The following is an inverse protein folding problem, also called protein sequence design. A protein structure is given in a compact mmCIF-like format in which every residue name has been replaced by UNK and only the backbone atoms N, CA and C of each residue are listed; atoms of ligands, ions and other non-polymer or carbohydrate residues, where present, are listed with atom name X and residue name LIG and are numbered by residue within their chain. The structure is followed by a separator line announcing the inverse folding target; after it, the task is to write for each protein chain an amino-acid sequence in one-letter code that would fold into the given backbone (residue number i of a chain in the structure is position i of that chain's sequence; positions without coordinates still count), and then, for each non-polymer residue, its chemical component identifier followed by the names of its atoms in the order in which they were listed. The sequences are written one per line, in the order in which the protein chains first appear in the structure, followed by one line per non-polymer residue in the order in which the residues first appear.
data_IF_036090998215
#
_entry.id   IF_036090998215
#
_cell.length_a   1.000
_cell.length_b   1.000
_cell.length_c   1.000
_cell.angle_alpha   90.00
_cell.angle_beta   90.00
_cell.angle_gamma   90.00
#
_symmetry.space_group_name_H-M   'P 1'
#
loop_
_entity.id
_entity.type
_entity.pdbx_description
1 polymer ?
#
# COMPACT_ATOMS: atom_id res chain seq x y z
N UNK A 1 49.17 -5.43 -27.02
CA UNK A 1 47.80 -4.59 -27.66
C UNK A 1 46.93 -5.30 -26.42
N UNK A 2 46.24 -4.40 -25.85
CA UNK A 2 45.84 -4.47 -23.91
C UNK A 2 44.14 -3.87 -24.63
N UNK A 3 43.51 -4.65 -24.97
CA UNK A 3 42.16 -3.87 -24.67
C UNK A 3 40.89 -5.19 -24.74
N UNK A 4 39.98 -5.17 -23.91
CA UNK A 4 39.41 -4.66 -22.28
C UNK A 4 39.16 -5.62 -21.87
N UNK A 5 39.64 -5.72 -20.40
CA UNK A 5 39.03 -7.21 -19.39
C UNK A 5 37.64 -6.06 -18.39
N UNK A 6 37.63 -4.97 -19.28
CA UNK A 6 36.47 -4.20 -18.35
C UNK A 6 34.87 -4.54 -18.90
N UNK A 7 34.79 -5.43 -20.31
CA UNK A 7 33.19 -5.73 -20.65
C UNK A 7 32.84 -7.01 -20.49
N UNK A 8 34.15 -8.02 -19.99
CA UNK A 8 33.04 -9.16 -19.35
C UNK A 8 32.91 -9.14 -17.52
N UNK A 9 33.86 -7.89 -16.94
CA UNK A 9 33.34 -7.51 -15.90
C UNK A 9 31.38 -6.59 -15.88
N UNK A 10 31.46 -5.95 -16.39
CA UNK A 10 30.00 -5.12 -17.65
C UNK A 10 29.18 -5.88 -17.99
N UNK A 11 29.53 -7.18 -18.65
CA UNK A 11 28.11 -8.19 -19.13
C UNK A 11 27.78 -9.02 -17.97
N UNK A 12 28.83 -9.36 -16.69
CA UNK A 12 28.32 -10.21 -16.08
C UNK A 12 27.70 -9.65 -14.73
N UNK A 13 27.85 -8.34 -14.76
CA UNK A 13 27.09 -7.69 -13.33
C UNK A 13 25.89 -7.12 -13.63
N UNK A 14 25.09 -7.21 -14.79
CA UNK A 14 23.90 -6.43 -15.26
C UNK A 14 22.67 -7.88 -14.62
N UNK A 15 22.69 -8.92 -14.51
CA UNK A 15 21.37 -9.84 -14.32
C UNK A 15 21.90 -10.01 -12.99
N UNK A 16 22.91 -9.69 -12.08
CA UNK A 16 23.07 -9.79 -11.11
C UNK A 16 22.31 -8.90 -10.02
N UNK A 17 23.09 -7.53 -10.90
CA UNK A 17 22.20 -5.90 -10.62
C UNK A 17 20.94 -5.89 -10.57
N UNK A 18 20.05 -6.61 -11.67
CA UNK A 18 18.51 -6.25 -11.96
C UNK A 18 18.29 -7.44 -10.94
N UNK A 19 18.32 -8.71 -10.31
CA UNK A 19 18.03 -9.26 -9.10
C UNK A 19 17.73 -8.39 -7.95
N UNK A 20 18.83 -7.79 -7.80
CA UNK A 20 19.09 -7.43 -6.29
C UNK A 20 18.38 -6.40 -6.10
N UNK A 21 17.71 -5.62 -7.41
CA UNK A 21 16.74 -4.23 -6.99
C UNK A 21 15.22 -5.38 -7.07
N UNK A 22 15.33 -6.28 -7.96
CA UNK A 22 13.61 -7.14 -8.07
C UNK A 22 13.42 -7.72 -6.63
N UNK A 23 14.81 -8.21 -5.70
CA UNK A 23 14.92 -8.54 -4.24
C UNK A 23 14.42 -7.31 -3.25
N UNK A 24 15.20 -6.10 -3.22
CA UNK A 24 14.89 -5.16 -2.48
C UNK A 24 13.88 -4.33 -2.61
N UNK A 25 13.03 -4.68 -4.08
CA UNK A 25 12.12 -3.73 -4.33
C UNK A 25 10.73 -4.99 -3.68
N UNK A 26 10.97 -6.04 -3.81
CA UNK A 26 9.98 -6.91 -2.98
C UNK A 26 9.90 -6.64 -1.61
N UNK A 27 11.20 -6.44 -1.48
CA UNK A 27 11.15 -5.92 0.44
C UNK A 27 10.54 -4.87 0.57
N UNK A 28 10.63 -3.75 0.27
CA UNK A 28 10.19 -2.19 0.01
C UNK A 28 8.78 -2.24 0.14
N UNK A 29 7.96 -3.03 -0.98
CA UNK A 29 6.69 -3.12 -1.10
C UNK A 29 6.16 -4.04 0.53
N UNK A 30 6.57 -5.42 1.11
CA UNK A 30 6.44 -5.96 1.84
C UNK A 30 6.13 -5.32 3.21
N UNK A 31 7.74 -4.21 3.12
CA UNK A 31 7.58 -3.94 4.56
C UNK A 31 6.31 -2.59 4.67
N UNK A 32 6.39 -1.53 3.25
CA UNK A 32 5.45 -0.74 3.07
C UNK A 32 3.73 -0.92 3.35
N UNK A 33 3.69 -2.11 3.01
CA UNK A 33 2.12 -2.81 2.94
C UNK A 33 1.65 -3.31 4.37
N UNK A 34 2.64 -4.12 4.72
CA UNK A 34 2.66 -4.32 6.27
C UNK A 34 2.35 -3.42 7.07
N UNK A 35 3.35 -2.33 6.96
CA UNK A 35 3.18 -1.06 8.09
C UNK A 35 1.80 -0.51 8.08
N UNK A 36 1.29 -0.14 6.59
CA UNK A 36 0.28 0.25 6.40
C UNK A 36 -1.09 -0.44 6.92
N UNK A 37 -0.86 -1.57 6.81
CA UNK A 37 -2.24 -2.79 7.45
C UNK A 37 -1.98 -2.45 8.87
N UNK A 38 -0.40 -2.65 9.35
CA UNK A 38 -0.50 -2.85 10.33
C UNK A 38 -1.32 -1.10 11.31
N UNK A 39 -1.02 -0.19 10.73
CA UNK A 39 -1.01 1.54 11.41
C UNK A 39 -2.73 1.50 11.05
N UNK A 40 -3.27 1.30 10.12
CA UNK A 40 -4.92 1.03 9.55
C UNK A 40 -4.97 -0.30 10.84
N UNK A 41 -5.06 -1.16 11.12
CA UNK A 41 -5.65 -2.42 11.95
C UNK A 41 -4.93 -1.90 13.40
N UNK A 42 -4.38 -1.23 13.59
CA UNK A 42 -4.13 -0.67 15.44
C UNK A 42 -4.59 0.70 15.61
N UNK A 43 -5.65 1.04 14.77
CA UNK A 43 -5.90 2.36 14.88
C UNK A 43 -7.17 2.33 15.32
N UNK A 44 -7.87 2.74 16.49
CA UNK A 44 -8.89 3.17 17.02
C UNK A 44 -9.02 3.88 18.18
N UNK A 45 -9.92 5.06 17.65
CA UNK A 45 -10.21 6.26 18.42
C UNK A 45 -11.47 6.25 19.26
N UNK A 46 -12.13 6.53 20.49
CA UNK A 46 -13.33 6.89 21.27
C UNK A 46 -13.67 8.01 21.60
N UNK A 47 -13.95 9.07 20.79
CA UNK A 47 -14.29 10.36 21.17
C UNK A 47 -15.71 10.75 21.93
N UNK A 48 -15.89 11.47 22.97
CA UNK A 48 -17.42 11.77 23.80
C UNK A 48 -17.94 13.04 22.61
N UNK A 49 -19.04 12.80 21.79
CA UNK A 49 -19.36 13.85 20.89
C UNK A 49 -20.55 14.41 21.69
N UNK A 50 -20.70 15.27 22.65
CA UNK A 50 -22.10 15.85 22.54
C UNK A 50 -22.86 16.67 21.86
N UNK A 51 -24.23 15.43 21.67
CA UNK A 51 -24.90 15.81 20.45
C UNK A 51 -26.14 16.60 21.14
N UNK A 52 -26.71 17.62 20.61
CA UNK A 52 -27.77 18.67 20.66
C UNK A 52 -28.99 18.00 20.18
N UNK A 53 -29.99 17.62 20.67
CA UNK A 53 -31.02 16.83 19.72
C UNK A 53 -32.27 17.92 19.35
N UNK A 54 -32.11 18.69 20.09
CA UNK A 54 -32.86 20.47 20.26
C UNK A 54 -33.06 21.37 20.88
N UNK A 55 -33.02 22.67 19.88
CA UNK A 55 -32.96 24.03 21.33
C UNK A 55 -33.89 24.04 22.50
N UNK A 56 -33.09 24.07 23.59
CA UNK A 56 -33.58 23.82 24.89
C UNK A 56 -33.78 22.29 25.61
N UNK A 57 -32.98 21.30 25.07
CA UNK A 57 -32.59 19.90 26.16
C UNK A 57 -31.00 19.70 26.37
N UNK A 58 -30.69 19.50 27.46
CA UNK A 58 -28.92 19.63 27.97
C UNK A 58 -28.65 18.92 27.08
N UNK A 59 -27.22 18.77 26.75
CA UNK A 59 -26.23 18.31 25.84
C UNK A 59 -26.25 16.19 26.03
N UNK A 60 -26.75 15.66 25.70
CA UNK A 60 -26.18 13.88 25.83
C UNK A 60 -25.16 13.96 25.21
N UNK A 61 -24.15 13.72 26.30
CA UNK A 61 -22.90 12.88 26.10
C UNK A 61 -23.17 11.50 25.76
N UNK A 62 -22.46 11.79 24.32
CA UNK A 62 -22.57 9.86 23.34
C UNK A 62 -20.74 9.89 23.29
N UNK A 63 -20.50 8.74 23.65
CA UNK A 63 -19.39 8.23 23.07
C UNK A 63 -19.26 7.55 21.73
N UNK A 64 -18.58 8.32 21.16
CA UNK A 64 -18.91 7.90 19.56
C UNK A 64 -17.29 7.60 19.40
N UNK A 65 -17.94 6.10 19.02
CA UNK A 65 -16.39 5.35 19.00
C UNK A 65 -15.84 5.01 17.27
N UNK A 66 -14.96 6.09 16.77
CA UNK A 66 -14.30 5.78 15.28
C UNK A 66 -13.04 4.47 15.37
N UNK A 67 -13.92 3.29 14.81
CA UNK A 67 -13.63 2.27 14.40
C UNK A 67 -13.45 2.37 12.44
N UNK A 68 -12.25 2.34 11.90
CA UNK A 68 -12.03 1.68 10.49
C UNK A 68 -12.98 0.59 10.30
N UNK A 69 -13.48 -0.22 11.11
CA UNK A 69 -14.74 -1.21 10.74
C UNK A 69 -16.05 -0.71 10.61
N UNK A 70 -16.40 0.46 10.62
CA UNK A 70 -17.62 1.28 10.44
C UNK A 70 -17.30 2.12 8.95
N UNK A 71 -16.37 1.63 8.17
CA UNK A 71 -16.21 2.76 6.70
C UNK A 71 -15.40 1.37 5.98
N UNK A 72 -16.51 0.78 5.05
CA UNK A 72 -16.17 -0.19 4.15
C UNK A 72 -15.13 0.02 2.84
N UNK A 73 -14.31 1.57 2.80
CA UNK A 73 -13.25 1.95 2.06
C UNK A 73 -11.91 1.54 3.21
N UNK A 74 -12.07 1.64 3.88
CA UNK A 74 -11.14 1.48 4.67
C UNK A 74 -10.60 -0.28 5.45
N UNK A 75 -11.82 -0.57 5.51
CA UNK A 75 -11.99 -1.80 5.54
C UNK A 75 -11.11 -2.91 4.26
N UNK A 76 -11.61 -2.10 3.31
CA UNK A 76 -10.89 -2.77 1.87
C UNK A 76 -9.52 -2.46 1.75
N UNK A 77 -9.02 -1.00 2.12
CA UNK A 77 -7.79 -0.60 1.97
C UNK A 77 -7.12 -1.56 3.45
N UNK A 78 -7.31 -2.09 4.33
CA UNK A 78 -6.51 -3.05 5.23
C UNK A 78 -6.77 -4.16 4.08
N UNK A 79 -7.72 -5.18 4.02
CA UNK A 79 -7.82 -6.08 2.98
C UNK A 79 -6.38 -6.33 2.11
N UNK A 80 -6.98 -5.51 1.46
CA UNK A 80 -5.86 -4.89 0.11
C UNK A 80 -4.62 -5.35 0.78
N UNK A 81 -4.23 -4.19 1.23
CA UNK A 81 -2.67 -4.30 2.00
C UNK A 81 -2.32 -5.35 2.06
N UNK A 82 -3.08 -6.10 2.97
CA UNK A 82 -2.89 -7.56 4.07
C UNK A 82 -2.60 -8.49 2.84
N UNK A 83 -3.60 -8.83 1.69
CA UNK A 83 -3.37 -9.68 0.73
C UNK A 83 -1.63 -9.00 -0.13
N UNK A 84 -1.18 -8.28 -0.57
CA UNK A 84 -0.38 -7.22 -1.06
C UNK A 84 1.08 -7.86 -0.26
N UNK A 85 1.04 -8.06 1.13
CA UNK A 85 1.92 -7.83 2.12
C UNK A 85 2.38 -9.56 1.94
N UNK A 86 1.24 -10.43 1.88
CA UNK A 86 1.32 -12.13 1.99
C UNK A 86 2.03 -12.13 0.37
N UNK A 87 1.94 -11.55 -0.71
CA UNK A 87 2.31 -12.03 -1.94
C UNK A 87 3.12 -11.36 -2.14
N UNK A 88 3.43 -10.13 -1.26
CA UNK A 88 5.05 -9.89 -1.59
C UNK A 88 6.11 -10.23 -0.59
N UNK A 89 5.45 -11.39 0.69
CA UNK A 89 6.03 -12.19 1.44
C UNK A 89 6.70 -13.81 0.73
N UNK A 90 5.78 -14.00 -0.35
CA UNK A 90 5.53 -15.31 -1.00
C UNK A 90 6.16 -15.15 -2.04
N UNK A 91 6.22 -14.00 -2.41
CA UNK A 91 7.13 -13.89 -4.23
C UNK A 91 8.74 -13.80 -3.79
N UNK A 92 9.10 -12.68 -2.53
CA UNK A 92 10.32 -12.54 -1.97
C UNK A 92 11.14 -14.00 -2.21
N UNK A 93 10.18 -14.72 -1.10
CA UNK A 93 10.76 -16.17 -0.63
C UNK A 93 11.22 -16.84 -2.27
N UNK A 94 10.17 -16.93 -2.80
CA UNK A 94 10.35 -17.87 -4.35
C UNK A 94 11.51 -16.71 -4.61
N UNK A 95 11.75 -15.48 -4.95
CA UNK A 95 12.81 -14.82 -5.41
C UNK A 95 13.99 -15.48 -5.38
N UNK A 96 14.68 -15.72 -3.74
CA UNK A 96 15.30 -15.69 -2.61
C UNK A 96 15.52 -17.67 -3.22
N UNK A 97 14.70 -18.01 -3.15
CA UNK A 97 14.83 -20.12 -3.02
C UNK A 97 15.27 -20.24 -4.44
N UNK A 98 14.25 -19.66 -5.67
CA UNK A 98 15.15 -20.26 -6.68
C UNK A 98 16.56 -20.31 -7.36
N UNK A 99 17.08 -19.70 -6.90
CA UNK A 99 18.52 -18.54 -7.07
C UNK A 99 18.75 -18.47 -8.70
N UNK A 100 19.30 -19.23 -8.95
CA UNK A 100 19.79 -19.19 -10.50
C UNK A 100 19.20 -19.74 -11.72
N UNK A 101 17.85 -20.91 -11.06
CA UNK A 101 17.09 -21.63 -11.59
C UNK A 101 15.63 -21.04 -11.99
N UNK A 102 15.96 -19.57 -12.05
CA UNK A 102 14.65 -18.49 -12.39
C UNK A 102 13.94 -19.09 -13.98
N UNK A 103 12.92 -19.78 -13.80
CA UNK A 103 11.94 -20.21 -14.93
C UNK A 103 11.89 -19.05 -15.55
N UNK A 104 11.58 -19.03 -16.90
CA UNK A 104 10.80 -17.76 -17.75
C UNK A 104 9.58 -17.65 -17.72
N UNK A 105 9.15 -19.03 -17.56
CA UNK A 105 7.31 -18.80 -17.80
C UNK A 105 6.83 -18.75 -15.86
N UNK A 106 7.55 -18.84 -14.79
CA UNK A 106 7.95 -18.37 -13.35
C UNK A 106 7.82 -16.82 -13.45
N UNK A 107 8.66 -15.99 -14.11
CA UNK A 107 8.50 -14.62 -14.11
C UNK A 107 7.60 -13.96 -14.46
N UNK A 108 6.98 -14.42 -15.56
CA UNK A 108 5.70 -14.12 -16.66
C UNK A 108 4.80 -13.89 -15.31
N UNK A 109 4.48 -15.03 -14.98
CA UNK A 109 3.44 -15.06 -14.08
C UNK A 109 3.42 -13.73 -12.93
N UNK A 110 4.60 -14.60 -11.96
CA UNK A 110 5.23 -12.93 -10.82
C UNK A 110 4.84 -12.15 -11.72
N UNK A 111 5.12 -11.53 -12.70
CA UNK A 111 5.03 -10.17 -13.56
C UNK A 111 3.29 -9.32 -13.56
N UNK A 112 2.93 -11.11 -13.81
CA UNK A 112 1.27 -11.13 -14.02
C UNK A 112 0.84 -10.43 -12.72
N UNK A 113 1.06 -11.22 -11.37
CA UNK A 113 0.54 -11.36 -10.11
C UNK A 113 1.29 -10.00 -9.85
N UNK A 114 1.87 -8.84 -9.88
CA UNK A 114 2.72 -7.97 -9.62
C UNK A 114 2.10 -6.80 -10.30
N UNK A 115 1.17 -6.76 -10.96
CA UNK A 115 0.22 -6.14 -12.11
C UNK A 115 -1.06 -6.11 -11.71
N UNK A 116 -1.77 -6.99 -11.04
CA UNK A 116 -3.23 -7.52 -10.04
C UNK A 116 -3.02 -6.87 -9.06
N UNK A 117 -1.90 -7.01 -8.20
CA UNK A 117 -1.74 -6.59 -6.63
C UNK A 117 -1.53 -5.06 -7.35
N UNK A 118 -0.84 -4.41 -7.77
CA UNK A 118 -0.94 -2.96 -7.76
C UNK A 118 -2.32 -2.13 -8.49
N UNK A 119 -3.03 -3.08 -8.99
CA UNK A 119 -4.08 -2.25 -10.07
C UNK A 119 -5.10 -2.53 -8.36
N UNK A 120 -5.12 -3.60 -7.37
CA UNK A 120 -5.83 -3.16 -6.35
C UNK A 120 -5.39 -2.34 -5.25
N UNK A 121 -4.38 -2.10 -5.16
CA UNK A 121 -3.43 -1.22 -3.94
C UNK A 121 -3.95 0.31 -4.42
N UNK A 122 -4.16 0.61 -5.86
CA UNK A 122 -4.15 1.78 -6.55
C UNK A 122 -6.09 1.99 -6.12
N UNK A 123 -7.09 0.93 -6.38
CA UNK A 123 -8.08 1.10 -6.33
C UNK A 123 -8.23 1.15 -4.73
N UNK A 124 -7.44 0.34 -3.63
CA UNK A 124 -7.90 0.72 -2.46
C UNK A 124 -7.14 1.79 -2.13
N UNK A 125 -6.42 3.02 -2.27
CA UNK A 125 -6.04 3.73 -1.76
C UNK A 125 -6.79 4.62 -2.28
N UNK A 126 -7.28 4.77 -4.03
CA UNK A 126 -8.21 6.08 -4.27
C UNK A 126 -9.43 5.43 -3.81
N UNK A 127 -10.34 4.48 -3.21
CA UNK A 127 -11.71 4.31 -2.12
C UNK A 127 -11.02 5.22 -0.88
N UNK A 128 -9.92 4.81 -0.44
CA UNK A 128 -9.95 5.33 0.98
C UNK A 128 -9.41 6.98 1.14
N UNK A 129 -8.74 7.27 0.02
CA UNK A 129 -8.24 8.77 0.12
C UNK A 129 -9.82 9.73 -0.26
N UNK A 130 -10.48 9.16 -1.27
CA UNK A 130 -12.03 9.64 -1.27
C UNK A 130 -12.58 9.97 -0.25
N UNK A 131 -12.51 8.61 1.06
CA UNK A 131 -13.70 8.85 1.93
C UNK A 131 -12.55 9.72 2.86
N UNK A 132 -11.23 9.58 3.63
CA UNK A 132 -10.61 10.48 3.74
C UNK A 132 -10.52 11.79 3.47
N UNK A 133 -10.63 12.01 2.56
CA UNK A 133 -10.94 13.71 1.94
C UNK A 133 -12.45 14.42 2.30
N UNK A 134 -13.43 12.91 2.40
CA UNK A 134 -14.83 13.79 2.98
C UNK A 134 -14.64 13.47 4.21
N UNK A 135 -14.03 12.82 4.77
CA UNK A 135 -13.90 13.49 6.27
C UNK A 135 -13.30 13.90 6.79
N UNK A 136 -12.32 14.81 6.22
CA UNK A 136 -11.59 16.07 6.37
C UNK A 136 -12.16 17.51 6.53
N UNK A 137 -12.98 17.43 4.25
CA UNK A 137 -13.64 18.49 4.27
C UNK A 137 -15.28 18.27 4.71
N UNK A 138 -15.62 17.57 5.21
CA UNK A 138 -16.91 17.18 4.94
C UNK A 138 -17.56 17.55 3.72
N UNK A 139 -18.83 17.60 4.02
CA UNK A 139 -20.12 18.20 2.80
C UNK A 139 -21.15 18.46 3.30
N UNK A 140 -21.83 19.51 3.28
CA UNK A 140 -22.84 20.17 3.96
C UNK A 140 -24.07 19.72 3.08
N UNK A 141 -24.02 19.53 1.85
CA UNK A 141 -25.30 18.88 0.54
C UNK A 141 -25.25 17.62 1.71
N UNK A 142 -24.73 16.72 1.59
CA UNK A 142 -25.63 15.25 2.14
C UNK A 142 -25.34 15.40 4.08
N UNK A 143 -25.21 16.42 4.82
CA UNK A 143 -24.86 16.69 6.31
C UNK A 143 -24.09 15.81 6.66
N UNK A 144 -22.72 15.55 6.33
CA UNK A 144 -21.46 15.21 6.72
C UNK A 144 -20.59 15.62 7.15
N UNK A 145 -21.04 15.82 8.34
CA UNK A 145 -19.53 16.41 9.33
C UNK A 145 -18.33 16.43 9.39
N UNK A 146 -17.19 17.10 9.70
CA UNK A 146 -15.98 17.11 9.45
C UNK A 146 -15.74 16.31 10.67
N UNK A 147 -15.33 14.86 9.89
CA UNK A 147 -14.76 13.42 11.69
C UNK A 147 -13.46 13.67 11.58
N UNK A 148 -12.55 14.68 11.02
CA UNK A 148 -11.29 15.02 11.00
C UNK A 148 -10.92 15.41 12.32
N UNK A 149 -11.53 16.49 12.02
CA UNK A 149 -11.68 17.89 13.31
C UNK A 149 -11.65 17.05 14.63
N UNK A 150 -12.68 16.26 14.99
CA UNK A 150 -13.40 15.47 16.11
C UNK A 150 -11.89 14.26 16.13
N UNK A 151 -11.41 13.26 15.17
CA UNK A 151 -10.79 12.64 15.63
C UNK A 151 -9.79 12.27 14.74
N UNK A 152 -8.40 13.63 15.22
CA UNK A 152 -7.37 13.95 14.38
C UNK A 152 -6.15 12.67 14.51
N UNK A 153 -6.17 11.83 15.93
CA UNK A 153 -4.84 11.29 16.07
C UNK A 153 -5.09 9.64 14.99
N UNK A 154 -6.34 9.86 14.52
CA UNK A 154 -7.30 8.50 13.53
C UNK A 154 -7.05 8.70 12.42
N UNK A 155 -7.43 10.36 11.40
CA UNK A 155 -7.27 10.93 10.57
C UNK A 155 -5.66 11.05 10.54
N UNK A 156 -4.65 11.12 11.37
CA UNK A 156 -3.52 11.42 11.07
C UNK A 156 -2.63 9.74 10.63
N UNK A 157 -3.06 8.87 11.45
CA UNK A 157 -2.36 7.60 11.43
C UNK A 157 -3.26 6.81 10.16
N UNK A 158 -4.28 6.97 9.29
CA UNK A 158 -5.10 6.69 8.43
C UNK A 158 -4.46 7.72 7.17
N UNK A 159 -4.03 8.57 7.17
CA UNK A 159 -2.71 9.29 6.18
C UNK A 159 -1.79 8.94 5.87
N UNK A 160 -1.20 8.69 7.23
CA UNK A 160 0.26 7.84 7.16
C UNK A 160 -0.24 6.54 6.52
N UNK A 161 -0.69 5.80 6.63
CA UNK A 161 -1.03 4.50 6.42
C UNK A 161 -1.19 4.77 4.49
N UNK A 162 -2.03 5.61 4.22
CA UNK A 162 -2.22 6.04 2.96
C UNK A 162 -0.81 6.28 1.76
N UNK A 163 0.25 6.96 2.53
CA UNK A 163 1.07 6.80 1.97
C UNK A 163 2.07 6.55 1.96
N UNK A 164 2.37 4.99 2.64
CA UNK A 164 3.00 3.94 3.14
C UNK A 164 2.74 3.30 1.77
N UNK A 165 0.94 2.88 1.97
CA UNK A 165 0.63 2.27 0.76
C UNK A 165 0.60 2.59 -0.79
N UNK A 166 0.80 3.79 -0.93
CA UNK A 166 1.14 4.57 -2.51
C UNK A 166 2.87 4.28 -2.64
N UNK A 167 3.65 4.55 -1.64
CA UNK A 167 4.94 4.34 -1.43
C UNK A 167 5.31 2.88 -2.09
N UNK A 168 4.25 1.87 -1.40
CA UNK A 168 4.20 0.28 -1.71
C UNK A 168 4.00 0.25 -3.33
N UNK A 169 2.78 0.86 -3.56
CA UNK A 169 2.54 1.21 -5.52
C UNK A 169 3.64 1.51 -6.18
N UNK A 170 4.65 2.16 -5.84
CA UNK A 170 5.64 3.19 -6.61
C UNK A 170 6.38 2.45 -6.86
N UNK A 171 7.02 0.99 -5.88
CA UNK A 171 7.78 -0.09 -5.67
C UNK A 171 7.28 -0.98 -6.60
N UNK A 172 5.65 -1.19 -6.59
CA UNK A 172 5.14 -2.57 -7.97
C UNK A 172 5.51 -2.07 -8.76
N UNK A 173 5.13 -0.59 -9.52
CA UNK A 173 5.40 -0.10 -10.83
C UNK A 173 6.61 -0.32 -11.36
N UNK A 174 7.54 0.38 -10.41
CA UNK A 174 8.92 -0.22 -10.66
C UNK A 174 9.13 -1.55 -11.27
N UNK A 175 8.86 -2.36 -10.22
CA UNK A 175 8.98 -3.96 -10.65
C UNK A 175 7.95 -4.03 -11.98
N UNK A 176 7.34 -3.85 -12.15
CA UNK A 176 7.06 -3.68 -13.41
C UNK A 176 7.53 -3.39 -14.46
N UNK A 177 7.71 -1.97 -14.47
CA UNK A 177 8.77 -1.49 -15.24
C UNK A 177 9.74 -2.20 -15.92
N UNK A 178 10.74 -2.82 -14.48
CA UNK A 178 11.78 -3.75 -15.13
C UNK A 178 11.29 -4.72 -15.31
N UNK A 179 10.05 -5.21 -15.23
CA UNK A 179 10.16 -6.54 -16.36
C UNK A 179 9.74 -6.50 -17.65
N UNK A 180 9.09 -5.31 -17.81
CA UNK A 180 8.70 -5.03 -19.72
C UNK A 180 10.57 -4.86 -20.02
N UNK A 181 11.02 -3.61 -19.60
CA UNK A 181 12.19 -3.51 -19.35
C UNK A 181 13.12 -4.84 -20.15
N UNK A 182 12.90 -5.94 -19.23
CA UNK A 182 13.85 -7.06 -19.46
C UNK A 182 13.38 -7.88 -21.01
N UNK A 183 11.85 -8.07 -20.77
CA UNK A 183 11.20 -8.49 -21.96
C UNK A 183 11.78 -8.17 -23.11
N UNK A 184 11.76 -6.69 -23.21
CA UNK A 184 12.18 -5.96 -24.89
C UNK A 184 13.91 -5.89 -25.15
N UNK A 185 14.68 -6.67 -24.26
CA UNK A 185 15.96 -6.56 -24.07
C UNK A 185 16.25 -8.13 -24.65
N UNK A 186 15.15 -9.19 -25.23
CA UNK A 186 15.13 -10.24 -25.36
C UNK A 186 14.68 -10.89 -26.45
#
# INVERSE_FOLDING_TARGET
MDVPRSDAKVLDSTPRRIRLYDVFLRILVLAFTSVAAVLVGVTRESKIIPITIAQGLPALHLTVTAKWQYMSAFVYFLVVNAIAGSYAAGSLFYSVAAGRSFKHDAALVLSILDLIILALLFSANGAAAAVGLIGRDGNSHVQWRKVCDVFDGYCHHMAAALVLSLMGCFAFLWLALLAVLGLRKK
#
